data_IF_523692236643
#
_entry.id   IF_523692236643
#
_cell.length_a   1.000
_cell.length_b   1.000
_cell.length_c   1.000
_cell.angle_alpha   90.00
_cell.angle_beta   90.00
_cell.angle_gamma   90.00
#
_symmetry.space_group_name_H-M   'P 1'
#
loop_
_entity.id
_entity.type
_entity.pdbx_description
1 polymer ?
#
# COMPACT_ATOMS: atom_id res chain seq x y z
N UNK A 1 -1.14 -20.24 -6.02
CA UNK A 1 -1.80 -18.69 -6.69
C UNK A 1 -1.69 -17.55 -6.78
N UNK A 2 -1.63 -17.19 -7.83
CA UNK A 2 -0.71 -15.92 -8.23
C UNK A 2 -1.55 -14.81 -7.71
N UNK A 3 -1.33 -14.64 -6.60
CA UNK A 3 -1.99 -12.87 -5.65
C UNK A 3 -1.26 -11.50 -6.40
N UNK A 4 -0.14 -11.83 -7.10
CA UNK A 4 0.13 -10.28 -7.50
C UNK A 4 -0.55 -9.58 -8.62
N UNK A 5 -1.15 -10.72 -9.58
CA UNK A 5 -1.64 -10.26 -11.16
C UNK A 5 -3.35 -9.31 -10.37
N UNK A 6 -4.01 -9.91 -9.60
CA UNK A 6 -5.39 -9.74 -8.86
C UNK A 6 -4.76 -8.62 -8.07
N UNK A 7 -4.01 -8.01 -7.17
CA UNK A 7 -3.79 -7.11 -6.20
C UNK A 7 -3.81 -5.68 -7.03
N UNK A 8 -2.57 -6.31 -8.57
CA UNK A 8 -1.68 -4.89 -9.08
C UNK A 8 -3.49 -4.59 -9.79
N UNK A 9 -4.33 -5.28 -10.34
CA UNK A 9 -5.47 -4.90 -11.01
C UNK A 9 -6.24 -4.34 -10.35
N UNK A 10 -6.85 -4.84 -9.19
CA UNK A 10 -7.80 -4.43 -7.84
C UNK A 10 -7.11 -2.66 -7.61
N UNK A 11 -5.88 -2.48 -6.87
CA UNK A 11 -5.21 -1.49 -6.61
C UNK A 11 -5.17 -0.12 -7.98
N UNK A 12 -5.02 -0.61 -9.22
CA UNK A 12 -4.88 0.33 -9.97
C UNK A 12 -6.35 0.84 -10.34
N UNK A 13 -7.51 -0.33 -10.54
CA UNK A 13 -9.10 0.41 -10.14
C UNK A 13 -9.63 1.25 -8.94
N UNK A 14 -8.95 0.51 -7.86
CA UNK A 14 -9.36 1.55 -6.31
C UNK A 14 -8.20 2.37 -6.42
N UNK A 15 -8.08 3.35 -6.92
CA UNK A 15 -7.09 4.60 -6.39
C UNK A 15 -7.14 5.13 -5.11
N UNK A 16 -8.16 5.39 -4.30
CA UNK A 16 -8.52 5.54 -3.26
C UNK A 16 -8.54 5.06 -2.76
N UNK A 17 -8.40 3.49 -2.66
CA UNK A 17 -7.97 2.60 -1.08
C UNK A 17 -7.21 2.44 -0.70
N UNK A 18 -7.10 1.94 0.14
CA UNK A 18 -5.67 1.69 1.07
C UNK A 18 -5.11 0.37 1.41
N UNK A 19 -3.82 -0.04 1.62
CA UNK A 19 -3.25 -0.90 1.95
C UNK A 19 -4.20 -1.96 2.57
N UNK A 20 -4.69 -1.78 3.92
CA UNK A 20 -5.73 -2.27 4.71
C UNK A 20 -6.90 -2.81 3.60
N UNK A 21 -7.54 -1.64 3.21
CA UNK A 21 -8.64 -2.46 2.51
C UNK A 21 -8.34 -3.53 1.09
N UNK A 22 -6.96 -2.71 0.56
CA UNK A 22 -6.90 -3.85 -0.57
C UNK A 22 -6.14 -5.44 0.12
N UNK A 23 -5.81 -5.66 1.41
CA UNK A 23 -5.54 -6.81 2.14
C UNK A 23 -6.81 -7.45 2.48
N UNK A 24 -7.82 -6.79 3.08
CA UNK A 24 -9.31 -7.38 3.36
C UNK A 24 -9.61 -7.82 2.06
N UNK A 25 -9.76 -7.46 1.05
CA UNK A 25 -10.47 -7.14 -0.35
C UNK A 25 -9.65 -8.66 -0.51
N UNK A 26 -8.63 -9.08 -0.80
CA UNK A 26 -7.69 -10.21 -1.05
C UNK A 26 -8.17 -11.26 -0.07
N UNK A 27 -7.80 -10.90 0.90
CA UNK A 27 -8.63 -11.83 2.14
C UNK A 27 -9.74 -12.98 1.93
N UNK A 28 -10.63 -12.05 1.41
CA UNK A 28 -12.23 -12.42 1.01
C UNK A 28 -12.30 -13.36 -0.45
N UNK A 29 -11.35 -12.65 -1.56
CA UNK A 29 -11.10 -12.80 -2.28
C UNK A 29 -10.56 -14.24 -2.79
N UNK A 30 -9.56 -14.40 -1.97
CA UNK A 30 -8.70 -15.73 -2.07
C UNK A 30 -8.90 -16.43 -1.14
N UNK A 31 -9.34 -16.54 0.28
CA UNK A 31 -9.12 -16.80 1.47
C UNK A 31 -7.33 -16.94 2.39
N UNK A 32 -6.79 -16.24 1.44
CA UNK A 32 -5.42 -15.98 1.95
C UNK A 32 -5.24 -14.62 2.26
N UNK A 33 -4.60 -14.57 3.71
CA UNK A 33 -4.01 -13.26 4.65
C UNK A 33 -3.29 -12.99 3.79
N UNK A 34 -3.08 -11.49 3.20
CA UNK A 34 -2.25 -10.85 2.67
C UNK A 34 -1.74 -10.05 3.93
N UNK A 35 -0.90 -10.00 4.34
CA UNK A 35 -0.31 -8.43 5.66
C UNK A 35 -0.21 -7.19 4.30
N UNK A 36 -0.43 -6.31 5.27
CA UNK A 36 -0.06 -4.60 4.58
C UNK A 36 0.90 -4.77 4.57
N UNK A 37 2.48 -5.24 4.95
CA UNK A 37 3.60 -4.98 4.56
C UNK A 37 3.80 -6.00 3.14
N UNK A 38 3.28 -6.55 3.25
CA UNK A 38 3.44 -7.87 1.79
C UNK A 38 2.43 -6.87 0.64
N UNK A 39 1.69 -5.91 0.70
CA UNK A 39 0.67 -5.27 -0.01
C UNK A 39 1.88 -3.86 -0.21
N UNK A 40 2.44 -3.64 0.65
CA UNK A 40 3.23 -1.89 0.32
C UNK A 40 4.46 -2.38 -0.26
N UNK A 41 5.14 -3.72 -0.30
CA UNK A 41 6.41 -4.25 -0.75
C UNK A 41 6.01 -3.98 -2.33
N UNK A 42 5.17 -5.39 -2.37
CA UNK A 42 4.50 -5.21 -4.02
C UNK A 42 3.80 -3.86 -4.71
N UNK A 43 3.23 -3.68 -4.02
CA UNK A 43 3.15 -1.86 -4.78
C UNK A 43 3.42 -1.16 -4.88
N UNK A 44 5.04 -1.13 -4.31
CA UNK A 44 6.04 -0.13 -4.20
C UNK A 44 6.75 -0.95 -5.12
N UNK A 45 7.15 -1.96 -5.56
CA UNK A 45 8.02 -2.84 -6.59
C UNK A 45 6.82 -2.45 -7.92
N UNK A 46 5.91 -1.97 -8.27
CA UNK A 46 5.20 -2.00 -9.23
C UNK A 46 5.18 0.16 -9.09
N UNK A 47 5.64 0.76 -8.16
CA UNK A 47 5.25 2.16 -8.75
C UNK A 47 3.88 2.17 -8.05
N UNK A 48 3.15 1.60 -7.89
CA UNK A 48 1.51 1.63 -7.82
C UNK A 48 0.89 2.69 -6.91
N UNK A 49 2.13 2.75 -5.83
CA UNK A 49 1.84 3.31 -4.41
C UNK A 49 2.77 4.04 -4.35
N UNK A 50 3.03 5.16 -4.28
CA UNK A 50 3.31 6.44 -3.56
C UNK A 50 2.66 7.34 -2.64
N UNK A 51 2.39 6.73 -1.48
CA UNK A 51 1.71 7.49 -0.32
C UNK A 51 2.58 8.51 0.31
N UNK A 52 2.28 9.53 0.24
CA UNK A 52 2.95 10.97 0.69
C UNK A 52 2.07 10.50 2.44
N UNK A 53 2.61 10.22 3.11
CA UNK A 53 2.14 10.22 4.57
C UNK A 53 1.29 10.76 5.05
N UNK A 54 -0.02 10.44 5.79
CA UNK A 54 -1.19 11.52 5.64
C UNK A 54 -0.88 12.56 7.07
N UNK A 55 0.40 12.42 7.97
CA UNK A 55 0.28 13.45 8.71
C UNK A 55 2.28 13.80 7.95
N UNK A 56 2.10 14.99 7.58
CA UNK A 56 3.79 15.80 7.27
C UNK A 56 4.00 16.10 9.12
N UNK A 57 4.98 14.88 9.25
CA UNK A 57 5.42 15.54 11.27
C UNK A 57 6.45 16.90 10.65
N UNK A 58 6.07 17.63 11.50
CA UNK A 58 6.73 18.55 11.36
C UNK A 58 8.51 18.55 11.51
N UNK A 59 9.11 18.96 11.21
CA UNK A 59 10.07 19.00 11.41
C UNK A 59 10.81 20.23 12.12
N UNK A 60 11.09 20.14 13.55
CA UNK A 60 11.52 21.03 14.49
C UNK A 60 12.57 21.53 13.91
N UNK A 61 12.83 22.84 13.77
CA UNK A 61 13.79 23.59 13.42
C UNK A 61 15.66 22.74 14.03
N UNK A 62 15.32 22.24 14.79
CA UNK A 62 16.71 21.04 15.20
C UNK A 62 17.27 20.55 14.00
N UNK A 63 16.44 19.94 13.40
CA UNK A 63 16.89 19.12 12.47
C UNK A 63 16.68 19.84 11.01
N UNK A 64 17.12 20.51 10.81
CA UNK A 64 17.59 21.76 9.46
C UNK A 64 18.85 22.47 9.85
N UNK A 65 19.63 21.43 9.44
CA UNK A 65 21.50 21.60 9.60
C UNK A 65 21.80 21.81 7.76
N UNK A 66 21.54 22.72 7.39
CA UNK A 66 22.49 22.75 6.32
C UNK A 66 23.94 22.61 6.35
#
# INVERSE_FOLDING_TARGET
MRTGIYLTVTAKRNRRSTASDLSRQLSSATGTTVSRQTVYRRLGHIGLYARRPVRCVPLTATHCRL
#
